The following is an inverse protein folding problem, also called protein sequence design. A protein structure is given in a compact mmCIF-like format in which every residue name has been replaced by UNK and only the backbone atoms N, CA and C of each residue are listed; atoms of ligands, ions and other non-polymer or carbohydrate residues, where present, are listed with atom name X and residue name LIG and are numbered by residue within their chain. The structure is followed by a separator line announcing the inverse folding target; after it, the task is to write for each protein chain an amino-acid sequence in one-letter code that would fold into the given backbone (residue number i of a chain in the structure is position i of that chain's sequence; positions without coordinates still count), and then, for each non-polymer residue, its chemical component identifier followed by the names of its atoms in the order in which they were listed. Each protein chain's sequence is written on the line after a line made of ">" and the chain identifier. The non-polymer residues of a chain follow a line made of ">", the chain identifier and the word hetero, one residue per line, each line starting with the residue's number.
data_IF_035927338901
#
_entry.id   IF_035927338901
#
_cell.length_a   1.000
_cell.length_b   1.000
_cell.length_c   1.000
_cell.angle_alpha   90.00
_cell.angle_beta   90.00
_cell.angle_gamma   90.00
#
_symmetry.space_group_name_H-M   'P 1'
#
loop_
_entity.id
_entity.type
_entity.pdbx_description
1 polymer ?
#
# COMPACT_ATOMS: atom_id res chain seq x y z
N UNK A 1 8.67 9.68 -9.39
CA UNK A 1 9.58 9.03 -8.23
C UNK A 1 10.21 7.54 -8.05
N UNK A 2 11.04 6.81 -7.97
CA UNK A 2 11.24 5.66 -7.40
C UNK A 2 11.28 5.12 -5.87
N UNK A 3 10.28 4.02 -5.16
CA UNK A 3 11.36 3.67 -4.31
C UNK A 3 10.75 2.19 -4.20
N UNK A 4 10.82 1.35 -3.14
CA UNK A 4 10.40 0.20 -3.06
C UNK A 4 9.15 -0.04 -2.36
N UNK A 5 8.50 -0.80 -2.97
CA UNK A 5 6.87 -1.01 -1.85
C UNK A 5 6.98 -2.30 -0.61
N UNK A 6 6.56 -1.80 0.70
CA UNK A 6 6.25 -2.41 1.48
C UNK A 6 4.99 -3.10 1.96
N UNK A 7 4.39 -3.51 2.12
CA UNK A 7 2.86 -4.04 2.37
C UNK A 7 2.78 -3.98 3.95
N UNK A 8 4.01 -4.09 5.31
CA UNK A 8 3.96 -3.64 6.44
C UNK A 8 5.23 -2.70 6.69
N UNK A 9 5.15 -2.63 8.02
CA UNK A 9 6.33 -1.71 8.78
C UNK A 9 7.29 -2.71 8.88
N UNK A 10 7.55 -4.12 8.97
CA UNK A 10 8.43 -5.03 9.21
C UNK A 10 8.38 -6.01 8.88
N UNK A 11 9.11 -6.98 8.57
CA UNK A 11 8.47 -8.57 7.95
C UNK A 11 7.98 -9.15 8.87
N UNK A 12 8.32 -8.97 10.52
CA UNK A 12 7.58 -9.84 11.03
C UNK A 12 6.16 -9.16 12.03
N UNK A 13 5.91 -8.12 10.84
CA UNK A 13 4.01 -7.58 11.06
C UNK A 13 3.68 -7.75 10.47
N UNK A 14 2.17 -8.00 10.79
CA UNK A 14 1.05 -7.61 9.50
C UNK A 14 1.04 -6.40 8.89
N UNK A 15 0.48 -7.16 7.64
CA UNK A 15 0.17 -6.05 6.11
C UNK A 15 -0.63 -5.18 6.96
N UNK A 16 -0.66 -4.11 6.28
CA UNK A 16 -1.52 -2.46 6.67
C UNK A 16 -2.61 -2.82 5.34
N UNK A 17 -2.85 -3.63 4.92
CA UNK A 17 -3.97 -3.99 4.27
C UNK A 17 -3.79 -5.32 3.26
N UNK A 18 -4.97 -5.91 3.79
CA UNK A 18 -4.93 -7.30 2.64
C UNK A 18 -5.71 -7.37 1.58
N UNK A 19 -6.19 -8.24 0.89
CA UNK A 19 -7.61 -8.52 -0.26
C UNK A 19 -8.39 -8.54 0.65
N UNK A 20 -9.85 -8.22 0.74
CA UNK A 20 -11.12 -8.45 1.64
C UNK A 20 -10.65 -7.56 2.92
N UNK A 21 -9.85 -6.26 2.92
CA UNK A 21 -9.68 -5.50 4.30
C UNK A 21 -11.12 -4.32 3.62
N UNK A 22 -11.47 -3.79 4.57
CA UNK A 22 -12.29 -2.71 4.49
C UNK A 22 -10.92 -1.39 4.94
N UNK A 23 -11.35 -0.23 3.99
CA UNK A 23 -10.46 0.63 4.43
C UNK A 23 -11.00 2.60 4.02
N UNK A 24 -10.46 3.05 4.97
CA UNK A 24 -10.99 4.35 4.88
C UNK A 24 -10.19 5.16 4.25
N UNK A 25 -10.42 6.51 4.07
CA UNK A 25 -9.63 7.59 3.39
C UNK A 25 -8.27 7.85 3.61
N UNK A 26 -7.94 7.53 5.54
CA UNK A 26 -7.56 7.71 5.95
C UNK A 26 -6.46 6.30 6.38
N UNK A 27 -6.43 6.03 6.18
CA UNK A 27 -6.30 4.09 6.18
C UNK A 27 -4.72 3.86 5.67
N UNK A 28 -3.81 3.81 6.17
CA UNK A 28 -2.28 3.46 5.56
C UNK A 28 -2.45 2.11 5.20
N UNK A 29 -2.14 1.82 3.54
CA UNK A 29 -2.23 0.84 2.99
C UNK A 29 -0.98 -0.36 2.98
N UNK A 30 0.01 0.41 2.60
CA UNK A 30 1.53 0.25 2.34
C UNK A 30 2.46 1.21 2.76
N UNK A 31 3.69 1.13 2.27
CA UNK A 31 4.82 1.95 2.79
C UNK A 31 6.26 1.70 1.78
N UNK A 32 6.21 3.26 1.52
CA UNK A 32 7.47 3.42 0.01
C UNK A 32 8.43 3.95 0.69
N UNK A 33 9.58 3.49 0.82
CA UNK A 33 10.72 3.84 1.07
C UNK A 33 11.13 4.64 -0.15
N UNK A 34 11.50 5.35 -0.11
CA UNK A 34 12.70 6.20 -1.19
C UNK A 34 13.37 6.95 -0.43
N UNK A 35 14.84 6.95 -0.63
CA UNK A 35 16.23 7.90 -0.11
C UNK A 35 16.09 7.75 1.19
N UNK A 36 16.09 6.21 1.77
CA UNK A 36 15.65 5.77 3.43
C UNK A 36 14.95 6.88 3.81
N UNK A 37 13.92 7.33 3.24
CA UNK A 37 12.61 7.96 4.01
C UNK A 37 11.72 7.13 3.87
N UNK A 38 11.05 6.60 5.03
CA UNK A 38 9.50 5.56 4.83
C UNK A 38 8.48 6.38 4.82
N UNK A 39 7.44 6.56 3.36
CA UNK A 39 6.39 7.11 3.57
C UNK A 39 5.00 6.31 3.59
N UNK A 40 4.66 6.53 4.59
CA UNK A 40 3.08 5.74 4.77
C UNK A 40 1.91 6.32 3.67
N UNK A 41 1.61 5.18 2.96
CA UNK A 41 0.44 5.39 1.87
C UNK A 41 -0.90 5.73 2.18
N UNK A 42 -1.82 5.75 2.18
CA UNK A 42 -2.85 6.28 2.56
C UNK A 42 -4.03 6.07 1.07
N UNK A 43 -5.28 4.85 1.73
CA UNK A 43 -6.19 4.45 0.94
C UNK A 43 -6.47 5.85 0.10
N UNK A 44 -7.02 6.77 0.75
CA UNK A 44 -7.39 7.97 -0.03
C UNK A 44 -8.85 7.66 -1.00
N UNK A 45 -9.57 6.92 -0.32
CA UNK A 45 -10.94 6.75 -0.67
C UNK A 45 -11.31 5.30 0.32
N UNK A 46 -12.46 5.26 0.52
CA UNK A 46 -13.45 4.14 0.97
C UNK A 46 -13.78 3.03 0.38
N UNK A 47 -13.78 2.09 0.84
CA UNK A 47 -13.98 0.50 0.21
C UNK A 47 -13.22 -0.65 0.53
N UNK A 48 -12.92 -1.15 -0.22
CA UNK A 48 -12.48 -3.16 0.24
C UNK A 48 -11.30 -3.40 -0.87
N UNK A 49 -10.45 -3.55 -0.49
CA UNK A 49 -8.81 -3.97 -1.47
C UNK A 49 -9.88 -5.50 -1.77
N UNK A 50 -9.50 -5.10 -3.14
CA UNK A 50 -9.88 -6.59 -4.12
C UNK A 50 -8.40 -6.98 -5.02
N UNK A 51 -7.79 -6.27 -4.76
CA UNK A 51 -6.60 -6.64 -5.83
C UNK A 51 -4.96 -5.82 -5.21
N UNK A 52 -3.89 -6.67 -4.62
CA UNK A 52 -2.57 -6.37 -4.78
C UNK A 52 -2.32 -5.84 -5.31
N UNK A 53 -1.23 -4.92 -6.49
CA UNK A 53 -0.41 -5.45 -7.54
C UNK A 53 0.52 -5.42 -7.80
N UNK A 54 1.02 -5.06 -6.76
CA UNK A 54 2.40 -5.21 -6.81
C UNK A 54 3.24 -6.37 -5.44
N UNK A 55 3.79 -6.56 -5.64
CA UNK A 55 4.73 -7.60 -4.55
C UNK A 55 5.55 -6.80 -3.16
N UNK A 56 5.21 -7.42 -1.92
CA UNK A 56 5.99 -7.14 -1.31
C UNK A 56 7.79 -7.07 -1.58
N UNK A 57 8.36 -5.63 -1.53
CA UNK A 57 9.62 -5.55 -1.96
C UNK A 57 10.57 -5.56 -3.40
N UNK A 58 9.08 -4.99 -4.05
CA UNK A 58 9.53 -4.64 -5.35
C UNK A 58 9.17 -3.21 -5.76
N UNK A 59 10.19 -2.51 -6.68
CA UNK A 59 10.47 -1.23 -7.33
C UNK A 59 8.96 -0.77 -7.35
N UNK A 60 8.41 0.61 -6.97
CA UNK A 60 7.34 0.68 -7.84
C UNK A 60 7.88 2.71 -8.70
N UNK A 61 7.11 2.73 -9.26
CA UNK A 61 7.58 4.36 -9.90
C UNK A 61 6.04 5.59 -9.56
N UNK A 62 6.71 6.77 -9.78
CA UNK A 62 5.31 7.77 -9.45
C UNK A 62 3.99 6.97 -10.35
N UNK A 63 3.01 7.31 -9.85
CA UNK A 63 1.51 7.30 -10.79
C UNK A 63 1.40 5.83 -10.82
N UNK A 64 1.86 4.70 -10.32
CA UNK A 64 1.76 3.46 -10.94
C UNK A 64 0.97 2.79 -9.98
N UNK A 65 -0.16 2.00 -9.88
CA UNK A 65 -1.25 1.38 -9.67
C UNK A 65 -0.60 0.48 -8.52
N UNK A 66 -1.01 0.27 -6.92
CA UNK A 66 -0.95 -0.34 -5.71
C UNK A 66 -1.58 -1.50 -5.58
N UNK A 67 -2.80 -1.04 -5.70
CA UNK A 67 -3.67 -1.30 -4.74
C UNK A 67 -5.54 -1.08 -6.00
N UNK A 68 -6.00 -1.88 -5.53
CA UNK A 68 -7.61 -2.19 -6.56
C UNK A 68 -8.10 -2.20 -5.00
N UNK A 69 -9.40 -0.76 -5.30
CA UNK A 69 -10.08 -1.11 -3.96
C UNK A 69 -11.61 -0.74 -4.90
N UNK A 70 -12.74 -1.53 -4.49
CA UNK A 70 -13.94 -1.24 -4.30
C UNK A 70 -14.71 -0.13 -3.77
N UNK A 71 -15.17 0.86 -4.31
CA UNK A 71 -15.72 1.90 -3.43
C UNK A 71 -17.00 1.02 -2.74
N UNK A 72 -17.61 1.60 -1.24
CA UNK A 72 -18.61 1.29 -0.65
C UNK A 72 -19.42 2.29 -1.04
#
# INVERSE_FOLDING_TARGET
>A
MVGTFYRAPSPESPNYADVGTEVGPETVVCIIEAMKVMNEIKAEARGIVTQALVENGKPVEFGQPLFKIRPL
#
